data_IF_253015634467
#
_entry.id   IF_253015634467
#
_cell.length_a   1.000
_cell.length_b   1.000
_cell.length_c   1.000
_cell.angle_alpha   90.00
_cell.angle_beta   90.00
_cell.angle_gamma   90.00
#
_symmetry.space_group_name_H-M   'P 1'
#
loop_
_entity.id
_entity.type
_entity.pdbx_description
1 polymer ?
#
# COMPACT_ATOMS: atom_id res chain seq x y z
N UNK A 1 -34.73 50.72 9.39
CA UNK A 1 -33.00 50.90 8.45
C UNK A 1 -32.43 49.85 9.39
N UNK A 2 -31.75 49.08 9.02
CA UNK A 2 -32.11 48.19 7.86
C UNK A 2 -32.11 46.63 8.62
N UNK A 3 -32.52 45.49 7.94
CA UNK A 3 -32.63 44.06 8.00
C UNK A 3 -32.05 43.39 7.33
N UNK A 4 -31.57 41.92 7.22
CA UNK A 4 -30.86 41.43 6.24
C UNK A 4 -30.44 39.90 7.04
N UNK A 5 -30.01 38.65 6.81
CA UNK A 5 -30.92 37.94 6.32
C UNK A 5 -30.30 36.32 6.40
N UNK A 6 -31.09 35.70 7.57
CA UNK A 6 -30.90 34.64 7.29
C UNK A 6 -31.46 33.47 6.57
N UNK A 7 -30.84 32.41 5.62
CA UNK A 7 -30.91 31.63 4.62
C UNK A 7 -31.32 30.64 5.00
N UNK A 8 -33.02 30.28 5.15
CA UNK A 8 -33.27 29.26 5.20
C UNK A 8 -33.33 28.31 3.84
N UNK A 9 -32.62 27.53 3.18
CA UNK A 9 -32.91 26.37 2.30
C UNK A 9 -33.87 25.68 2.67
N UNK A 10 -34.76 25.35 1.86
CA UNK A 10 -36.17 24.45 1.02
C UNK A 10 -36.15 23.39 0.39
N UNK A 11 -35.79 22.51 0.75
CA UNK A 11 -35.59 21.14 -0.08
C UNK A 11 -37.39 21.09 -0.98
N UNK A 12 -37.85 20.65 -1.59
CA UNK A 12 -39.14 20.87 -2.45
C UNK A 12 -38.76 19.48 -3.06
N UNK A 13 -39.34 18.43 -2.65
CA UNK A 13 -39.96 17.14 -3.17
C UNK A 13 -40.61 17.10 -3.65
N UNK A 14 -40.68 17.06 -5.26
CA UNK A 14 -41.45 16.32 -5.85
C UNK A 14 -41.74 14.66 -5.88
N UNK A 15 -42.62 14.20 -5.50
CA UNK A 15 -43.40 13.19 -5.95
C UNK A 15 -43.87 13.04 -7.60
N UNK A 16 -43.13 11.85 -8.23
CA UNK A 16 -43.67 11.56 -9.21
C UNK A 16 -44.50 10.32 -8.98
N UNK A 17 -45.59 9.88 -8.97
CA UNK A 17 -46.59 8.84 -9.20
C UNK A 17 -47.09 8.94 -10.41
N UNK A 18 -47.23 7.49 -11.54
CA UNK A 18 -47.64 7.37 -12.61
C UNK A 18 -47.49 6.20 -12.57
N UNK A 19 -48.82 4.92 -12.63
CA UNK A 19 -49.28 4.15 -12.77
C UNK A 19 -49.01 3.76 -14.14
N UNK A 20 -49.10 2.32 -14.58
CA UNK A 20 -49.32 1.45 -16.00
C UNK A 20 -49.65 0.18 -15.27
N UNK A 21 -50.44 -0.62 -15.07
CA UNK A 21 -51.22 -1.70 -15.50
C UNK A 21 -51.07 -2.36 -16.93
N UNK A 22 -50.27 -3.16 -17.08
CA UNK A 22 -50.86 -3.97 -18.60
C UNK A 22 -50.36 -5.31 -17.83
N UNK A 23 -51.49 -5.88 -17.94
CA UNK A 23 -51.63 -6.84 -18.41
C UNK A 23 -50.86 -8.33 -19.78
N UNK A 24 -50.32 -9.13 -19.19
CA UNK A 24 -49.52 -9.87 -19.87
C UNK A 24 -49.97 -11.51 -19.70
N UNK A 25 -50.55 -11.76 -20.75
CA UNK A 25 -51.11 -12.90 -20.52
C UNK A 25 -49.74 -14.40 -20.70
N UNK A 26 -50.13 -15.08 -19.89
CA UNK A 26 -49.18 -16.74 -19.50
C UNK A 26 -49.33 -17.25 -21.08
N UNK A 27 -48.42 -17.70 -21.74
CA UNK A 27 -48.70 -18.70 -22.95
C UNK A 27 -46.89 -19.48 -22.01
N UNK A 28 -46.94 -20.74 -21.61
CA UNK A 28 -45.84 -21.57 -21.75
C UNK A 28 -45.26 -22.29 -22.19
N UNK A 29 -43.85 -21.55 -22.49
CA UNK A 29 -42.97 -22.76 -23.67
C UNK A 29 -42.72 -23.57 -23.26
N UNK A 30 -42.39 -24.77 -24.07
CA UNK A 30 -41.83 -25.98 -23.82
C UNK A 30 -40.21 -26.57 -24.16
N UNK A 31 -40.29 -27.29 -23.21
CA UNK A 31 -39.24 -28.02 -23.84
C UNK A 31 -37.59 -27.58 -23.82
N UNK A 32 -36.60 -27.94 -22.53
CA UNK A 32 -35.47 -28.76 -22.85
C UNK A 32 -34.45 -28.22 -24.17
N UNK A 33 -34.03 -26.92 -23.84
CA UNK A 33 -31.96 -27.47 -24.28
C UNK A 33 -31.30 -26.42 -23.48
N UNK A 34 -30.20 -27.26 -22.78
CA UNK A 34 -29.23 -26.21 -22.17
C UNK A 34 -28.00 -25.45 -22.77
N UNK A 35 -28.23 -24.37 -22.71
CA UNK A 35 -26.89 -23.86 -23.07
C UNK A 35 -25.94 -24.27 -22.94
N UNK A 36 -25.53 -24.88 -24.20
CA UNK A 36 -23.64 -25.47 -23.95
C UNK A 36 -23.25 -24.17 -23.76
N UNK A 37 -22.21 -23.67 -22.93
CA UNK A 37 -21.38 -22.10 -22.89
C UNK A 37 -20.33 -23.03 -23.74
N UNK A 38 -19.97 -21.88 -24.66
CA UNK A 38 -18.89 -22.16 -25.77
C UNK A 38 -17.86 -21.90 -24.47
N UNK A 39 -16.84 -23.32 -23.96
CA UNK A 39 -15.77 -22.97 -24.03
C UNK A 39 -14.10 -22.45 -24.98
N UNK A 40 -14.22 -21.59 -25.10
CA UNK A 40 -13.38 -20.64 -25.60
C UNK A 40 -12.76 -20.20 -24.27
N UNK A 41 -11.11 -20.88 -24.00
CA UNK A 41 -10.68 -20.73 -22.91
C UNK A 41 -9.84 -19.56 -23.97
N UNK A 42 -9.82 -18.12 -23.39
CA UNK A 42 -9.11 -16.93 -23.71
C UNK A 42 -7.97 -17.64 -23.41
N UNK A 43 -6.84 -17.68 -23.99
CA UNK A 43 -5.69 -17.59 -23.87
C UNK A 43 -5.17 -16.48 -22.61
N UNK A 44 -5.14 -16.15 -21.45
CA UNK A 44 -4.98 -15.32 -20.85
C UNK A 44 -3.68 -14.75 -21.32
N UNK A 45 -3.92 -13.48 -21.78
CA UNK A 45 -2.18 -12.66 -22.33
C UNK A 45 -1.16 -12.93 -21.33
N UNK A 46 -0.10 -13.25 -21.85
CA UNK A 46 1.25 -13.59 -20.89
C UNK A 46 1.70 -12.37 -19.48
N UNK A 47 1.82 -12.79 -18.35
CA UNK A 47 1.74 -11.83 -17.82
C UNK A 47 2.94 -11.32 -18.19
N UNK A 48 3.10 -9.82 -17.84
CA UNK A 48 4.13 -9.24 -18.48
C UNK A 48 5.38 -8.85 -17.68
N UNK A 49 6.46 -9.29 -17.62
CA UNK A 49 7.34 -8.86 -16.62
C UNK A 49 8.20 -7.71 -16.89
N UNK A 50 8.24 -6.64 -15.47
CA UNK A 50 9.03 -5.47 -16.16
C UNK A 50 10.02 -4.99 -15.37
N UNK A 51 10.91 -4.58 -16.37
CA UNK A 51 12.08 -3.91 -16.14
C UNK A 51 12.42 -2.97 -14.74
N UNK A 52 12.88 -3.25 -13.76
CA UNK A 52 13.31 -2.18 -12.86
C UNK A 52 14.46 -1.50 -13.29
N UNK A 53 13.80 0.00 -13.33
CA UNK A 53 15.31 1.17 -13.17
C UNK A 53 15.42 1.33 -12.31
N UNK A 54 16.70 1.32 -11.96
CA UNK A 54 17.23 2.32 -10.53
C UNK A 54 16.83 3.71 -10.83
N UNK A 55 16.48 4.21 -9.52
CA UNK A 55 17.04 5.94 -9.91
C UNK A 55 17.90 5.92 -8.76
N UNK A 56 18.97 6.74 -8.51
CA UNK A 56 20.51 7.11 -8.17
C UNK A 56 19.75 7.92 -6.36
N UNK A 57 19.75 7.32 -5.80
CA UNK A 57 20.22 8.61 -4.42
C UNK A 57 21.56 9.34 -3.86
N UNK A 58 21.28 10.61 -3.77
CA UNK A 58 22.33 10.81 -3.18
C UNK A 58 22.13 11.30 -1.72
N UNK A 59 23.57 11.33 -1.00
CA UNK A 59 23.80 11.54 0.66
C UNK A 59 23.47 10.01 1.29
N UNK A 60 23.01 10.41 2.74
CA UNK A 60 23.21 9.25 3.52
C UNK A 60 21.62 8.34 3.30
N UNK A 61 21.15 8.68 2.94
CA UNK A 61 20.04 7.69 2.28
C UNK A 61 20.11 6.74 1.16
N UNK A 62 21.21 6.79 0.36
CA UNK A 62 21.59 6.01 -0.82
C UNK A 62 22.49 5.08 0.23
N UNK A 63 23.01 4.83 1.48
CA UNK A 63 23.43 3.89 2.28
C UNK A 63 22.44 2.61 1.98
N UNK A 64 23.56 1.68 1.99
CA UNK A 64 22.44 0.34 2.47
C UNK A 64 21.74 0.19 3.62
N UNK A 65 21.82 1.08 4.55
CA UNK A 65 21.86 0.64 6.22
C UNK A 65 20.85 1.80 5.85
N UNK A 66 20.10 2.31 4.88
CA UNK A 66 19.26 3.59 5.13
C UNK A 66 17.84 2.92 4.88
N UNK A 67 17.06 2.18 4.91
CA UNK A 67 16.08 0.63 5.53
C UNK A 67 14.59 1.72 5.19
N UNK A 68 14.56 1.99 4.31
CA UNK A 68 13.30 2.42 3.62
C UNK A 68 11.73 1.43 3.86
N UNK A 69 11.00 1.93 4.64
CA UNK A 69 9.52 0.88 5.22
C UNK A 69 8.43 1.50 4.46
N UNK A 70 8.70 2.79 3.56
CA UNK A 70 7.02 3.21 3.04
C UNK A 70 7.62 4.19 2.22
N UNK A 71 6.74 4.95 1.29
CA UNK A 71 7.01 5.28 0.23
C UNK A 71 5.31 6.40 0.57
N UNK A 72 5.16 7.31 0.26
CA UNK A 72 3.89 7.97 -0.39
C UNK A 72 4.12 9.14 -0.70
N UNK A 73 2.60 10.15 -1.03
CA UNK A 73 2.89 11.33 -2.19
C UNK A 73 2.09 12.34 -0.65
N UNK A 74 2.99 13.92 -0.41
CA UNK A 74 2.89 14.87 -0.20
C UNK A 74 3.09 16.10 -1.11
N UNK A 75 1.77 16.70 -1.80
CA UNK A 75 1.81 17.58 -2.64
C UNK A 75 2.42 16.65 -3.91
N UNK A 76 3.37 17.34 -4.44
CA UNK A 76 4.57 17.25 -5.50
C UNK A 76 5.46 16.17 -4.81
N UNK A 77 5.54 16.05 -4.06
CA UNK A 77 6.85 15.60 -2.88
C UNK A 77 6.69 14.06 -3.09
N UNK A 78 7.49 13.20 -3.37
CA UNK A 78 7.50 12.05 -2.89
C UNK A 78 8.26 11.74 -1.19
N UNK A 79 7.45 11.25 -0.44
CA UNK A 79 7.91 10.88 1.14
C UNK A 79 8.37 9.74 1.37
N UNK A 80 9.70 9.36 1.63
CA UNK A 80 10.43 8.28 2.10
C UNK A 80 10.60 8.66 3.36
N UNK A 81 10.05 7.29 4.05
CA UNK A 81 9.94 7.07 5.61
C UNK A 81 10.85 5.85 5.92
N UNK A 82 12.16 6.37 6.30
CA UNK A 82 13.11 4.96 6.56
C UNK A 82 12.51 4.26 8.41
N UNK A 83 12.93 2.78 8.21
CA UNK A 83 12.07 2.05 9.48
C UNK A 83 12.81 2.60 10.36
N UNK A 84 14.46 3.75 10.58
CA UNK A 84 14.51 4.60 11.82
C UNK A 84 15.03 5.61 11.47
N UNK A 85 14.16 6.73 11.64
CA UNK A 85 14.03 8.10 11.03
C UNK A 85 15.40 8.56 12.07
N UNK A 86 15.64 7.91 13.59
CA UNK A 86 16.47 8.69 14.07
C UNK A 86 17.71 8.02 14.22
N UNK A 87 18.18 7.35 12.70
CA UNK A 87 19.67 7.01 12.06
C UNK A 87 20.27 8.48 11.34
N UNK A 88 19.11 9.41 10.84
CA UNK A 88 19.52 10.29 9.94
C UNK A 88 19.89 11.91 9.69
N UNK A 89 19.25 12.43 11.79
CA UNK A 89 20.00 13.73 12.26
C UNK A 89 21.73 13.52 12.59
N UNK A 90 21.77 14.89 12.62
CA UNK A 90 22.95 15.38 13.40
C UNK A 90 22.39 14.87 14.69
N UNK A 91 23.63 14.82 15.50
CA UNK A 91 23.57 13.88 16.82
C UNK A 91 22.93 13.17 17.02
N UNK A 92 21.97 12.43 15.83
CA UNK A 92 20.77 11.07 16.30
C UNK A 92 19.32 12.29 16.03
N UNK A 93 19.30 13.38 15.35
CA UNK A 93 18.03 13.78 15.66
C UNK A 93 17.35 12.73 14.42
N UNK A 94 16.12 12.79 14.15
CA UNK A 94 15.53 12.06 13.18
C UNK A 94 14.94 13.28 12.11
N UNK A 95 15.03 11.88 11.01
CA UNK A 95 14.67 12.30 9.79
C UNK A 95 13.75 11.44 8.65
N UNK A 96 12.71 12.16 8.24
CA UNK A 96 11.98 11.63 6.97
C UNK A 96 12.31 12.69 5.84
N UNK A 97 12.54 11.96 4.68
CA UNK A 97 12.86 12.74 3.23
C UNK A 97 11.39 12.47 2.01
N UNK A 98 11.99 14.00 1.44
CA UNK A 98 11.16 14.27 0.00
C UNK A 98 12.10 14.51 -1.12
N UNK A 99 11.54 13.76 -2.53
CA UNK A 99 11.73 14.23 -3.16
C UNK A 99 11.22 15.09 -4.23
N UNK A 100 11.52 15.82 -5.07
CA UNK A 100 10.19 16.86 -5.68
C UNK A 100 9.74 15.71 -7.17
N UNK A 101 8.93 15.28 -7.47
CA UNK A 101 8.66 14.37 -8.54
C UNK A 101 8.85 15.14 -9.88
N UNK A 102 9.29 16.56 -9.99
CA UNK A 102 9.81 17.14 -11.43
C UNK A 102 11.28 15.93 -11.35
N UNK A 103 12.21 15.84 -10.84
CA UNK A 103 13.70 15.46 -10.62
C UNK A 103 13.64 14.03 -10.72
N UNK A 104 12.41 13.37 -10.19
CA UNK A 104 12.47 12.15 -10.38
C UNK A 104 11.88 11.61 -12.24
N UNK A 105 11.10 12.97 -12.33
CA UNK A 105 10.63 13.25 -14.20
C UNK A 105 11.50 13.07 -15.29
N UNK A 106 12.18 14.19 -14.08
CA UNK A 106 13.35 14.54 -15.27
C UNK A 106 14.54 13.26 -15.53
N UNK A 107 14.82 12.63 -14.37
CA UNK A 107 15.86 11.54 -14.47
C UNK A 107 15.47 10.36 -15.42
N UNK A 108 14.24 10.32 -15.33
CA UNK A 108 13.52 9.43 -16.10
C UNK A 108 13.40 9.61 -17.75
N UNK A 109 13.06 11.10 -17.66
CA UNK A 109 12.78 11.79 -18.94
C UNK A 109 14.73 11.54 -19.79
N UNK A 110 15.52 11.07 -19.18
CA UNK A 110 17.01 11.46 -19.33
C UNK A 110 17.49 12.83 -19.41
N UNK A 111 16.85 14.22 -18.66
CA UNK A 111 17.55 15.03 -18.55
C UNK A 111 18.29 15.37 -17.68
N UNK A 112 18.48 14.42 -16.84
CA UNK A 112 19.20 14.08 -16.11
C UNK A 112 19.69 12.80 -15.40
N UNK A 113 21.31 12.14 -15.43
CA UNK A 113 21.83 10.90 -15.40
C UNK A 113 22.30 11.19 -13.69
N UNK A 114 22.45 12.23 -12.87
CA UNK A 114 22.96 12.49 -11.53
C UNK A 114 22.00 12.20 -10.67
N UNK A 115 22.52 11.46 -9.71
CA UNK A 115 22.36 10.80 -8.44
C UNK A 115 21.21 12.16 -7.46
N UNK A 116 19.98 11.63 -7.35
CA UNK A 116 18.84 12.78 -6.81
C UNK A 116 18.95 12.64 -5.46
N UNK A 117 19.32 14.37 -5.24
CA UNK A 117 19.00 14.79 -4.04
C UNK A 117 17.87 15.23 -3.77
N UNK A 118 17.29 14.91 -1.75
CA UNK A 118 16.59 14.62 -1.05
C UNK A 118 16.25 16.26 -0.42
N UNK A 119 15.33 16.61 0.09
CA UNK A 119 14.66 17.77 1.16
C UNK A 119 14.62 16.50 2.15
N UNK A 120 15.78 17.15 3.29
CA UNK A 120 15.71 16.13 4.48
C UNK A 120 14.64 17.16 5.40
N UNK A 121 13.28 16.58 6.07
CA UNK A 121 12.93 16.81 6.82
C UNK A 121 13.13 16.06 8.46
N UNK A 122 12.89 17.44 9.28
CA UNK A 122 13.34 16.76 10.37
C UNK A 122 11.98 15.79 11.14
N UNK A 123 11.93 14.49 11.70
CA UNK A 123 11.00 14.16 12.39
C UNK A 123 11.28 13.95 13.87
N UNK A 124 9.76 14.48 14.11
CA UNK A 124 9.99 14.83 15.84
C UNK A 124 9.34 14.29 16.34
N UNK A 125 9.53 12.90 17.14
CA UNK A 125 8.34 11.81 17.40
C UNK A 125 9.58 11.92 19.22
N UNK A 126 8.73 12.74 20.31
CA UNK A 126 9.68 13.19 21.36
C UNK A 126 8.96 11.54 22.32
N UNK A 127 9.62 11.21 23.34
CA UNK A 127 9.53 9.51 23.95
C UNK A 127 9.10 8.64 22.99
N UNK A 128 8.80 8.47 21.68
CA UNK A 128 7.94 7.36 21.36
C UNK A 128 8.94 6.04 21.18
N UNK A 129 10.32 5.82 21.46
CA UNK A 129 11.06 4.22 21.91
C UNK A 129 10.23 3.94 23.62
N UNK A 130 10.03 5.13 24.61
CA UNK A 130 9.69 4.89 25.71
C UNK A 130 8.33 4.63 25.75
N UNK A 131 7.24 5.53 24.73
CA UNK A 131 6.48 4.95 25.08
C UNK A 131 5.90 3.34 24.44
N UNK A 132 6.40 3.26 23.12
CA UNK A 132 6.01 1.47 22.29
C UNK A 132 7.63 0.60 23.23
N UNK A 133 6.79 -0.33 24.43
CA UNK A 133 8.03 -0.85 24.56
C UNK A 133 8.31 -1.94 23.50
N UNK A 134 9.54 -2.18 23.22
CA UNK A 134 10.32 -2.93 22.02
C UNK A 134 9.97 -2.73 21.23
N UNK A 135 10.37 -1.43 20.44
CA UNK A 135 9.91 -0.71 19.28
C UNK A 135 11.25 -1.04 18.34
N UNK A 136 10.70 -1.58 17.27
CA UNK A 136 10.91 -2.52 16.33
C UNK A 136 11.01 -1.49 15.03
N UNK A 137 10.67 -0.84 14.58
CA UNK A 137 10.50 0.48 13.53
C UNK A 137 9.37 1.51 13.00
N UNK A 138 9.11 1.55 12.09
CA UNK A 138 8.44 1.84 11.89
C UNK A 138 7.97 1.45 10.21
N UNK A 139 6.58 1.11 10.09
CA UNK A 139 6.53 0.10 8.98
C UNK A 139 5.73 0.39 7.86
N UNK A 140 4.98 1.70 7.67
CA UNK A 140 4.32 2.34 6.59
C UNK A 140 4.08 3.65 6.54
N UNK A 141 3.40 4.38 5.66
CA UNK A 141 2.96 6.06 5.94
C UNK A 141 1.31 6.26 5.04
N UNK A 142 1.12 6.88 5.25
CA UNK A 142 -0.17 7.60 4.33
C UNK A 142 -0.73 9.00 4.83
N UNK A 143 -1.07 10.06 3.80
CA UNK A 143 -1.62 11.13 3.83
C UNK A 143 -2.95 11.26 4.07
N UNK A 144 -3.57 11.96 4.60
CA UNK A 144 -5.14 12.25 4.49
C UNK A 144 -5.12 14.00 4.89
N UNK A 145 -4.62 15.08 3.47
CA UNK A 145 -4.31 16.42 3.36
C UNK A 145 -2.47 16.31 4.34
N UNK A 146 -2.37 16.97 5.41
CA UNK A 146 -1.21 17.89 6.24
C UNK A 146 -0.88 16.28 7.19
N UNK A 147 -1.89 15.27 7.69
CA UNK A 147 -1.99 14.84 8.81
C UNK A 147 -1.45 13.41 8.35
N UNK A 148 -0.18 13.13 8.75
CA UNK A 148 0.56 11.79 8.45
C UNK A 148 -0.28 10.14 9.59
N UNK A 149 -0.11 9.54 9.13
CA UNK A 149 -0.34 7.82 9.44
C UNK A 149 0.28 7.31 9.46
N UNK A 150 0.49 6.61 10.61
CA UNK A 150 2.56 5.24 10.38
C UNK A 150 1.92 4.34 11.37
N UNK A 151 2.26 3.21 10.52
CA UNK A 151 2.29 2.30 11.49
C UNK A 151 3.76 1.40 12.00
N UNK A 152 3.73 1.19 13.14
CA UNK A 152 4.51 0.78 14.21
C UNK A 152 5.02 -0.66 14.42
N UNK A 153 6.39 -1.54 14.48
CA UNK A 153 6.08 -2.29 15.03
C UNK A 153 7.29 -2.52 16.26
N UNK A 154 6.55 -3.54 17.17
CA UNK A 154 6.67 -3.58 18.33
C UNK A 154 6.96 -4.93 18.87
N UNK A 155 7.91 -5.59 19.85
CA UNK A 155 7.83 -6.83 20.08
C UNK A 155 8.52 -6.10 21.87
N UNK A 156 7.38 -6.38 22.65
CA UNK A 156 7.64 -6.23 24.04
C UNK A 156 7.62 -7.64 24.57
N UNK A 157 7.37 -8.75 23.77
CA UNK A 157 7.41 -9.78 24.08
C UNK A 157 6.48 -10.60 23.42
N UNK A 158 5.29 -10.80 22.79
CA UNK A 158 4.76 -11.28 21.56
C UNK A 158 5.16 -9.73 20.44
N UNK A 159 4.68 -9.90 19.06
CA UNK A 159 4.59 -9.19 18.29
C UNK A 159 3.13 -8.65 18.44
N UNK A 160 3.38 -7.30 18.21
CA UNK A 160 2.36 -6.32 17.90
C UNK A 160 2.36 -4.68 16.97
N UNK A 161 1.58 -4.17 16.00
CA UNK A 161 1.52 -2.98 15.62
C UNK A 161 1.05 -2.20 16.05
N UNK A 162 1.39 -1.09 16.38
CA UNK A 162 0.34 0.20 16.60
C UNK A 162 0.65 1.26 15.15
N UNK A 163 -0.94 1.78 15.14
CA UNK A 163 -1.37 3.15 14.48
C UNK A 163 -0.88 4.22 15.08
N UNK A 164 -0.42 5.24 14.89
CA UNK A 164 -0.39 6.98 15.46
C UNK A 164 -0.66 7.65 13.75
N UNK A 165 -0.78 8.78 14.62
CA UNK A 165 -0.99 9.97 13.35
C UNK A 165 0.41 10.91 13.97
N UNK A 166 0.76 12.03 12.89
CA UNK A 166 1.35 12.72 12.47
C UNK A 166 1.30 14.37 11.78
N UNK A 167 1.89 15.13 11.97
CA UNK A 167 1.32 16.37 10.97
C UNK A 167 2.82 16.51 10.04
N UNK A 168 2.40 16.65 8.94
CA UNK A 168 4.09 17.56 8.31
C UNK A 168 3.57 18.95 8.04
N UNK A 169 4.35 19.87 8.20
CA UNK A 169 4.23 21.16 7.70
C UNK A 169 4.36 21.71 6.28
N UNK A 170 3.56 22.07 5.39
CA UNK A 170 3.43 22.41 4.22
C UNK A 170 4.60 22.77 3.33
N UNK A 171 5.45 23.58 4.58
CA UNK A 171 6.99 24.07 3.67
C UNK A 171 8.04 22.59 3.65
N UNK A 172 7.56 21.82 4.17
CA UNK A 172 9.04 20.62 4.75
C UNK A 172 9.14 20.84 5.84
N UNK A 173 9.09 21.84 7.02
CA UNK A 173 10.16 22.11 7.77
C UNK A 173 10.03 21.19 8.92
N UNK A 174 9.11 20.33 9.25
CA UNK A 174 8.82 19.02 10.19
C UNK A 174 7.83 18.66 9.83
N UNK A 175 8.08 16.81 9.96
CA UNK A 175 6.90 16.25 10.56
C UNK A 175 7.55 15.87 11.44
N UNK A 176 5.92 16.17 12.64
CA UNK A 176 5.91 16.18 13.80
C UNK A 176 4.66 14.91 14.12
N UNK A 177 5.29 13.43 15.20
CA UNK A 177 4.24 12.49 15.37
C UNK A 177 4.04 13.01 16.41
N UNK A 178 2.00 12.75 16.64
CA UNK A 178 1.47 12.78 17.79
C UNK A 178 1.72 11.12 18.72
N UNK A 179 2.82 11.56 19.68
CA UNK A 179 2.88 10.25 20.27
C UNK A 179 1.47 10.28 21.87
N UNK A 180 1.13 11.10 21.99
CA UNK A 180 -0.52 10.77 22.65
C UNK A 180 -1.84 9.83 22.38
N UNK A 181 -1.20 10.06 20.28
CA UNK A 181 -2.51 9.38 20.06
C UNK A 181 -1.78 8.09 19.23
N UNK A 182 -2.08 6.65 20.00
CA UNK A 182 -1.52 5.62 19.79
C UNK A 182 -2.49 4.65 20.20
N UNK A 183 -2.88 3.51 18.97
CA UNK A 183 -3.67 2.93 18.90
C UNK A 183 -3.06 1.03 18.62
N UNK A 184 -3.22 0.17 19.60
CA UNK A 184 -2.51 -0.89 19.33
C UNK A 184 -3.31 -1.44 17.81
N UNK A 185 -2.15 -2.30 17.25
CA UNK A 185 -3.09 -3.12 16.19
C UNK A 185 -2.50 -4.87 17.05
N UNK A 186 -3.61 -5.61 17.31
CA UNK A 186 -3.22 -6.78 17.29
C UNK A 186 -2.77 -7.96 15.96
N UNK A 187 -1.66 -8.72 16.41
CA UNK A 187 -1.42 -9.92 14.89
C UNK A 187 -2.47 -10.64 14.72
N UNK A 188 -2.47 -10.74 13.18
CA UNK A 188 -3.63 -11.47 12.89
C UNK A 188 -3.25 -13.20 13.21
N UNK A 189 -1.77 -13.52 12.82
CA UNK A 189 -1.61 -14.81 12.79
C UNK A 189 -0.34 -14.78 14.03
N UNK A 190 0.04 -16.03 14.89
CA UNK A 190 1.30 -16.40 15.53
C UNK A 190 2.30 -16.47 14.29
N UNK A 191 2.80 -15.29 13.75
CA UNK A 191 4.36 -15.19 13.40
C UNK A 191 4.70 -13.82 13.97
N UNK A 192 6.06 -14.11 14.20
CA UNK A 192 7.22 -13.64 14.78
C UNK A 192 7.69 -12.62 13.67
N UNK A 193 7.75 -11.30 13.71
CA UNK A 193 8.27 -10.21 13.25
C UNK A 193 6.96 -9.89 12.01
N UNK A 194 6.15 -9.83 12.32
CA UNK A 194 5.18 -9.47 11.27
C UNK A 194 3.97 -8.95 11.73
N UNK A 195 3.57 -7.86 11.45
CA UNK A 195 2.61 -6.95 11.85
C UNK A 195 1.65 -6.29 10.82
N UNK A 196 1.36 -5.27 11.02
CA UNK A 196 0.14 -4.41 10.03
C UNK A 196 1.40 -3.41 9.54
N UNK A 197 1.78 -3.97 8.09
CA UNK A 197 3.17 -3.11 7.25
C UNK A 197 2.40 -2.47 6.11
N UNK A 198 0.56 -2.60 6.00
CA UNK A 198 0.33 -1.70 5.11
C UNK A 198 -0.76 -0.48 5.13
N UNK A 199 -0.61 0.46 5.40
CA UNK A 199 -2.14 1.29 5.18
C UNK A 199 -2.09 1.89 4.23
N UNK A 200 -3.81 1.79 3.68
CA UNK A 200 -4.52 2.75 2.79
C UNK A 200 -5.33 4.08 3.24
N UNK A 201 -5.02 5.15 2.57
CA UNK A 201 -5.92 6.14 3.06
C UNK A 201 -7.15 5.79 1.64
N UNK A 202 -8.44 5.62 1.78
CA UNK A 202 -9.43 5.77 1.16
C UNK A 202 -10.33 6.28 1.55
N UNK A 203 -10.62 7.82 0.44
CA UNK A 203 -11.51 9.04 1.05
C UNK A 203 -11.68 9.02 2.88
N UNK A 204 -12.45 8.77 3.47
CA UNK A 204 -12.82 9.14 4.78
C UNK A 204 -12.46 7.90 5.63
N UNK A 205 -12.18 6.55 5.28
CA UNK A 205 -11.42 5.66 5.65
C UNK A 205 -9.54 5.54 6.00
N UNK A 206 -9.44 5.53 6.23
CA UNK A 206 -7.95 4.88 7.05
C UNK A 206 -8.38 3.08 7.35
N UNK A 207 -7.23 2.54 6.60
CA UNK A 207 -7.17 0.76 6.62
C UNK A 207 -5.73 0.53 6.70
N UNK A 208 -5.63 -0.23 7.64
CA UNK A 208 -4.17 -0.93 7.95
C UNK A 208 -4.43 -2.43 7.24
N UNK A 209 -3.82 -3.41 6.66
CA UNK A 209 -2.98 -4.51 5.96
C UNK A 209 -2.29 -5.46 6.60
N UNK A 210 -2.86 -6.25 7.52
CA UNK A 210 -1.63 -7.39 7.95
C UNK A 210 -0.81 -7.83 7.02
N UNK A 211 0.39 -8.58 6.95
CA UNK A 211 1.73 -8.44 5.98
C UNK A 211 1.60 -10.00 5.75
N UNK A 212 1.49 -11.03 6.41
CA UNK A 212 1.12 -11.88 6.19
C UNK A 212 -0.24 -12.42 5.96
N UNK A 213 -0.96 -12.86 4.84
CA UNK A 213 -2.33 -13.46 4.56
C UNK A 213 -2.33 -14.99 3.60
N UNK A 214 -1.10 -14.97 3.95
CA UNK A 214 -1.08 -16.80 3.23
C UNK A 214 -2.16 -18.10 3.94
N UNK A 215 -3.25 -18.89 2.76
CA UNK A 215 -3.85 -19.81 3.40
C UNK A 215 -3.40 -20.54 4.49
N UNK A 216 -2.17 -20.71 4.43
CA UNK A 216 -2.17 -21.89 5.86
C UNK A 216 -1.58 -21.19 7.19
N UNK A 217 -1.37 -19.81 6.99
CA UNK A 217 -0.58 -18.32 7.88
C UNK A 217 -1.86 -18.19 8.57
N UNK A 218 -2.57 -17.38 7.64
CA UNK A 218 -3.82 -16.63 7.91
C UNK A 218 -5.03 -17.13 7.45
N UNK A 219 -5.86 -18.37 7.58
CA UNK A 219 -7.19 -18.76 7.18
C UNK A 219 -8.18 -17.59 6.96
N UNK A 220 -8.48 -16.80 7.85
CA UNK A 220 -9.28 -16.03 7.34
C UNK A 220 -8.81 -14.10 7.55
N UNK A 221 -8.25 -13.65 7.07
CA UNK A 221 -7.35 -12.32 6.47
C UNK A 221 -8.49 -11.26 6.35
N UNK A 222 -8.16 -10.46 7.35
CA UNK A 222 -9.00 -9.13 7.53
C UNK A 222 -8.38 -7.93 7.19
N UNK A 223 -9.11 -6.54 6.97
CA UNK A 223 -8.05 -5.78 7.05
C UNK A 223 -9.32 -4.34 8.38
N UNK A 224 -8.14 -3.92 9.31
CA UNK A 224 -8.77 -2.85 10.04
C UNK A 224 -8.73 -1.63 9.54
N UNK A 225 -10.12 -1.49 9.66
CA UNK A 225 -10.78 -0.14 9.25
C UNK A 225 -10.65 0.71 10.59
N UNK A 226 -9.82 2.33 10.67
CA UNK A 226 -10.00 3.45 11.80
C UNK A 226 -10.71 4.33 11.23
N UNK A 227 -11.16 5.49 12.19
CA UNK A 227 -11.60 6.85 12.41
C UNK A 227 -10.22 7.44 11.93
N UNK A 228 -10.20 8.57 11.06
CA UNK A 228 -9.06 8.96 11.03
C UNK A 228 -8.92 10.12 11.82
N UNK A 229 -10.06 10.52 12.64
CA UNK A 229 -9.70 11.39 13.48
C UNK A 229 -9.55 10.52 14.85
N UNK A 230 -10.27 9.82 15.39
CA UNK A 230 -9.91 9.20 16.91
C UNK A 230 -9.18 8.33 16.82
N UNK A 231 -8.29 7.66 15.65
CA UNK A 231 -7.64 6.37 15.69
C UNK A 231 -8.47 5.36 15.75
N UNK A 232 -9.97 5.17 16.48
CA UNK A 232 -10.49 4.22 17.30
C UNK A 232 -10.71 3.05 15.52
N UNK A 233 -10.62 1.74 16.07
CA UNK A 233 -11.09 0.69 15.13
C UNK A 233 -12.41 0.75 15.07
N UNK A 234 -12.72 1.14 13.92
CA UNK A 234 -14.58 1.02 13.41
C UNK A 234 -15.11 -0.18 13.47
N UNK A 235 -14.41 -1.33 12.72
CA UNK A 235 -14.97 -2.21 11.75
C UNK A 235 -13.43 -3.23 11.47
N UNK A 236 -13.71 -4.19 11.44
CA UNK A 236 -12.44 -5.50 10.45
C UNK A 236 -13.80 -5.61 9.13
N UNK A 237 -12.56 -5.45 7.67
CA UNK A 237 -13.19 -6.01 6.97
C UNK A 237 -13.03 -7.49 6.30
N UNK A 238 -13.09 -8.60 5.06
CA UNK A 238 -12.70 -9.64 4.50
C UNK A 238 -11.40 -8.43 3.61
N UNK A 239 -10.26 -9.68 4.07
CA UNK A 239 -9.19 -9.46 2.75
C UNK A 239 -9.13 -10.95 2.45
N UNK A 240 -8.45 -10.84 1.15
CA UNK A 240 -8.46 -12.13 0.42
C UNK A 240 -7.09 -12.96 0.88
N UNK A 241 -6.79 -14.06 0.99
CA UNK A 241 -5.96 -14.75 0.86
C UNK A 241 -5.04 -14.81 -0.14
N UNK A 242 -3.38 -14.31 -0.10
CA UNK A 242 -2.45 -13.59 -0.85
C UNK A 242 -1.78 -14.72 -0.32
N UNK A 243 -0.97 -15.64 -0.96
CA UNK A 243 0.28 -16.26 -0.44
C UNK A 243 1.39 -14.77 -0.62
N UNK A 244 2.11 -15.10 0.02
CA UNK A 244 3.62 -14.46 0.40
C UNK A 244 3.40 -13.08 1.04
N UNK A 245 4.24 -12.39 1.44
CA UNK A 245 4.42 -10.95 2.12
C UNK A 245 3.75 -9.90 1.14
N UNK A 246 2.79 -8.85 1.93
CA UNK A 246 2.11 -7.32 1.63
C UNK A 246 2.98 -6.81 1.88
N UNK A 247 3.52 -5.60 1.46
CA UNK A 247 4.71 -4.94 2.52
C UNK A 247 4.24 -3.23 2.75
N UNK A 248 4.00 -2.61 1.46
CA UNK A 248 3.09 -1.66 1.13
C UNK A 248 2.58 -0.98 -0.02
N UNK A 249 1.64 -0.70 0.29
CA UNK A 249 0.19 -0.27 -0.66
C UNK A 249 0.07 1.06 -1.07
N UNK A 250 -0.23 1.47 -2.33
CA UNK A 250 -0.26 2.61 -2.78
C UNK A 250 -1.82 3.30 -2.85
N UNK A 251 -1.50 4.88 -2.65
CA UNK A 251 -3.07 5.50 -2.75
C UNK A 251 -3.67 4.71 -3.43
N UNK A 252 -5.43 4.49 -2.91
CA UNK A 252 -6.88 4.49 -3.50
C UNK A 252 -7.13 5.33 -4.65
N UNK A 253 -7.09 5.09 -5.79
CA UNK A 253 -7.34 5.78 -6.96
C UNK A 253 -9.53 5.97 -7.07
N UNK A 254 -10.07 6.71 -8.20
CA UNK A 254 -11.30 7.26 -7.64
C UNK A 254 -12.15 5.93 -8.09
N UNK A 255 -11.53 5.04 -8.84
CA UNK A 255 -12.28 3.69 -8.85
C UNK A 255 -12.08 2.62 -7.98
N UNK A 256 -11.63 3.20 -6.53
CA UNK A 256 -11.54 2.22 -5.22
C UNK A 256 -10.12 0.95 -5.76
N UNK A 257 -9.32 1.59 -6.39
CA UNK A 257 -8.29 0.03 -6.52
C UNK A 257 -6.69 0.75 -6.26
N UNK A 258 -6.43 -0.11 -5.70
CA UNK A 258 -4.81 0.35 -5.14
C UNK A 258 -3.98 -0.95 -5.75
N UNK A 259 -2.59 -0.70 -5.59
CA UNK A 259 -1.78 -1.96 -5.44
C UNK A 259 -0.49 -2.02 -4.45
N UNK A 260 -0.82 -3.40 -4.25
CA UNK A 260 0.36 -3.49 -3.42
C UNK A 260 1.55 -4.10 -3.72
N UNK A 261 2.81 -4.29 -3.03
CA UNK A 261 3.59 -5.07 -3.35
C UNK A 261 3.14 -6.61 -2.73
N UNK A 262 3.97 -7.71 -3.85
CA UNK A 262 3.75 -8.91 -2.89
C UNK A 262 5.13 -9.98 -3.40
N UNK A 263 5.69 -10.01 -1.91
CA UNK A 263 6.90 -10.28 -2.29
C UNK A 263 7.48 -11.68 -1.87
N UNK A 264 8.25 -12.43 -2.11
CA UNK A 264 8.99 -13.84 -1.31
C UNK A 264 10.37 -13.49 -1.48
N UNK A 265 11.24 -14.36 -0.57
CA UNK A 265 12.21 -14.79 -0.87
C UNK A 265 11.93 -16.11 -0.42
N UNK A 266 12.97 -17.32 -0.20
CA UNK A 266 13.49 -18.47 0.05
C UNK A 266 13.42 -18.83 1.47
N UNK A 267 14.50 -17.50 1.84
CA UNK A 267 14.73 -17.61 3.66
C UNK A 267 13.69 -17.66 4.00
N UNK A 268 12.37 -17.04 4.02
CA UNK A 268 11.23 -16.71 4.74
C UNK A 268 10.66 -18.15 4.82
N UNK A 269 11.36 -18.74 5.76
CA UNK A 269 10.37 -20.26 6.09
C UNK A 269 9.13 -19.86 7.20
N UNK A 270 8.83 -18.49 7.44
CA UNK A 270 7.49 -18.78 8.25
C UNK A 270 6.32 -18.66 8.15
N UNK A 271 6.10 -17.95 6.71
CA UNK A 271 5.16 -17.80 5.85
C UNK A 271 4.31 -19.11 5.35
N UNK A 272 4.82 -20.11 4.99
CA UNK A 272 4.61 -21.77 4.62
C UNK A 272 3.39 -21.60 3.91
N UNK A 273 3.86 -20.91 2.02
CA UNK A 273 2.60 -20.92 1.42
C UNK A 273 2.21 -22.14 0.91
N UNK A 274 0.64 -21.83 0.53
CA UNK A 274 -0.32 -22.97 -0.11
C UNK A 274 0.03 -22.81 -1.27
N UNK A 275 -0.62 -23.37 -2.44
CA UNK A 275 -0.51 -22.52 -4.01
C UNK A 275 -0.46 -21.34 -4.41
N UNK A 276 0.36 -20.61 -5.22
CA UNK A 276 -0.03 -19.55 -5.76
C UNK A 276 -0.92 -19.78 -6.77
N UNK A 277 -2.24 -19.19 -6.58
CA UNK A 277 -3.04 -18.90 -7.35
C UNK A 277 -2.97 -17.87 -8.38
N UNK A 278 -2.04 -16.87 -7.92
CA UNK A 278 -1.79 -15.73 -9.29
C UNK A 278 -1.08 -16.42 -10.15
N UNK A 279 -0.07 -17.04 -9.83
CA UNK A 279 0.94 -18.10 -10.66
C UNK A 279 -0.09 -18.77 -11.31
N UNK A 280 -0.71 -19.71 -10.86
CA UNK A 280 -1.64 -20.85 -11.46
C UNK A 280 -2.65 -19.85 -12.40
N UNK A 281 -3.11 -18.97 -12.17
CA UNK A 281 -3.85 -17.82 -13.55
C UNK A 281 -3.43 -17.23 -14.65
N UNK A 282 -2.30 -16.52 -14.20
CA UNK A 282 -1.38 -15.88 -14.93
C UNK A 282 -0.02 -16.31 -15.49
N UNK A 283 0.39 -17.10 -14.79
CA UNK A 283 1.91 -17.69 -15.22
C UNK A 283 2.87 -16.91 -14.60
N UNK A 284 3.77 -17.46 -14.91
CA UNK A 284 5.17 -16.78 -14.59
C UNK A 284 6.23 -16.26 -15.81
N UNK A 285 6.37 -14.97 -15.85
CA UNK A 285 7.07 -15.01 -16.54
C UNK A 285 8.85 -15.11 -16.49
N UNK A 286 9.43 -15.21 -17.54
CA UNK A 286 10.94 -15.49 -17.81
C UNK A 286 12.05 -15.90 -16.80
N UNK A 287 11.90 -14.59 -15.97
CA UNK A 287 12.73 -14.94 -14.97
C UNK A 287 12.29 -15.55 -13.54
N UNK A 288 11.24 -15.08 -13.22
CA UNK A 288 9.63 -16.10 -12.05
C UNK A 288 9.81 -17.73 -12.54
N UNK A 289 10.34 -18.00 -13.89
CA UNK A 289 10.18 -19.19 -14.00
C UNK A 289 11.50 -19.93 -13.79
N UNK A 290 12.84 -19.09 -13.47
CA UNK A 290 14.19 -19.47 -13.18
C UNK A 290 14.62 -19.11 -11.49
N UNK A 291 13.58 -18.72 -11.00
CA UNK A 291 13.93 -18.46 -9.13
C UNK A 291 12.64 -18.31 -8.75
N UNK A 292 12.85 -19.14 -7.15
CA UNK A 292 11.88 -19.32 -6.57
C UNK A 292 11.24 -17.59 -5.45
N UNK A 293 11.96 -16.79 -6.07
CA UNK A 293 11.71 -15.67 -5.41
C UNK A 293 10.68 -14.77 -6.75
N UNK A 294 10.00 -14.22 -5.55
CA UNK A 294 8.04 -13.71 -6.38
C UNK A 294 8.78 -12.18 -5.63
N UNK A 295 8.74 -11.31 -6.83
CA UNK A 295 8.34 -10.27 -6.52
C UNK A 295 7.38 -9.47 -8.14
N UNK A 296 6.44 -8.70 -6.93
CA UNK A 296 5.07 -8.37 -7.95
C UNK A 296 4.23 -7.14 -7.36
N UNK A 297 3.86 -7.07 -7.95
CA UNK A 297 2.94 -5.77 -7.56
C UNK A 297 1.33 -6.64 -7.90
N UNK A 298 0.08 -6.54 -7.38
CA UNK A 298 -0.93 -6.98 -7.26
C UNK A 298 -2.50 -6.26 -6.90
N UNK A 299 -2.88 -5.79 -7.63
CA UNK A 299 -4.15 -4.83 -7.69
C UNK A 299 -5.73 -5.23 -6.77
N UNK A 300 -5.75 -4.37 -6.17
CA UNK A 300 -6.75 -4.54 -5.29
C UNK A 300 -8.03 -4.03 -5.49
N UNK A 301 -9.23 -3.83 -4.88
CA UNK A 301 -10.13 -3.02 -4.72
C UNK A 301 -10.76 -2.88 -3.62
N UNK A 302 -10.75 -1.98 -3.13
CA UNK A 302 -11.91 -1.56 -2.13
C UNK A 302 -12.87 -0.87 -1.81
N UNK A 303 -13.92 -1.56 -1.04
CA UNK A 303 -15.31 -1.23 -0.46
C UNK A 303 -15.59 -1.15 0.70
N UNK A 304 -16.15 -0.46 1.36
CA UNK A 304 -17.12 -0.47 2.71
C UNK A 304 -17.44 -1.86 3.27
N UNK A 305 -16.75 -2.73 1.99
CA UNK A 305 -17.56 -4.58 2.77
C UNK A 305 -16.77 -5.26 2.83
N UNK A 306 -15.44 -4.75 1.85
CA UNK A 306 -14.08 -6.49 1.78
C UNK A 306 -13.45 -5.60 0.50
N UNK A 307 -12.21 -5.88 1.33
CA UNK A 307 -11.02 -5.79 0.00
C UNK A 307 -10.81 -7.37 -0.84
N UNK A 308 -10.76 -6.69 -2.16
CA UNK A 308 -11.00 -8.30 -3.22
C UNK A 308 -9.58 -7.79 -4.66
N UNK A 309 -9.13 -8.89 -4.60
CA UNK A 309 -7.95 -8.85 -5.44
C UNK A 309 -9.16 -8.36 -7.15
N UNK A 310 -8.54 -7.75 -8.03
CA UNK A 310 -9.54 -7.31 -9.45
C UNK A 310 -9.54 -8.14 -10.59
N UNK A 311 -8.21 -9.01 -10.43
CA UNK A 311 -8.63 -9.58 -11.71
C UNK A 311 -7.56 -9.48 -12.82
N UNK A 312 -6.68 -8.34 -12.72
CA UNK A 312 -5.83 -7.58 -13.26
C UNK A 312 -4.41 -8.87 -13.19
N UNK A 313 -4.00 -8.98 -14.05
CA UNK A 313 -2.33 -9.72 -14.16
C UNK A 313 -1.82 -8.97 -13.15
N UNK A 314 -1.09 -9.67 -12.14
CA UNK A 314 0.15 -8.75 -11.61
C UNK A 314 1.15 -8.25 -12.52
N UNK A 315 1.66 -7.53 -12.11
CA UNK A 315 2.84 -6.65 -12.63
C UNK A 315 4.23 -7.63 -12.11
N UNK A 316 4.84 -8.76 -12.85
CA UNK A 316 6.30 -9.15 -12.14
C UNK A 316 7.26 -8.06 -13.01
N UNK A 317 7.99 -8.14 -11.36
CA UNK A 317 8.87 -7.26 -11.82
C UNK A 317 10.52 -8.41 -12.11
N UNK A 318 11.13 -8.28 -13.18
CA UNK A 318 12.20 -8.70 -13.92
C UNK A 318 13.54 -8.90 -12.66
N UNK A 319 13.86 -10.09 -12.69
CA UNK A 319 14.26 -10.68 -11.29
C UNK A 319 15.76 -10.96 -12.22
N UNK A 320 17.08 -9.89 -11.55
CA UNK A 320 18.47 -10.33 -12.05
C UNK A 320 19.51 -11.09 -11.89
N UNK A 321 19.11 -11.86 -10.42
CA UNK A 321 19.75 -12.71 -10.01
C UNK A 321 18.84 -13.68 -8.45
N UNK A 322 19.58 -14.73 -8.15
CA UNK A 322 18.92 -15.25 -6.67
C UNK A 322 19.07 -14.71 -5.89
N UNK A 323 19.04 -13.20 -5.59
CA UNK A 323 18.95 -12.51 -4.22
C UNK A 323 17.73 -11.02 -4.43
N UNK A 324 17.45 -12.15 -3.90
CA UNK A 324 15.55 -10.89 -3.88
C UNK A 324 15.55 -9.78 -3.17
N UNK A 325 15.25 -8.47 -3.72
CA UNK A 325 14.89 -7.55 -3.27
C UNK A 325 13.66 -7.10 -2.48
N UNK A 326 14.06 -6.50 -1.13
CA UNK A 326 12.99 -6.74 0.06
C UNK A 326 12.20 -5.04 -0.22
N UNK A 327 11.44 -5.41 -1.28
CA UNK A 327 10.72 -4.71 -1.53
C UNK A 327 9.60 -3.90 -0.30
N UNK A 328 9.27 -2.97 0.26
CA UNK A 328 8.97 -1.91 1.57
C UNK A 328 8.20 -0.87 1.26
N UNK A 329 8.25 -0.09 0.28
CA UNK A 329 7.48 0.99 0.10
C UNK A 329 7.22 1.13 -1.90
N UNK A 330 6.18 1.84 -1.74
CA UNK A 330 4.96 1.93 -3.31
C UNK A 330 4.76 3.00 -3.38
N UNK A 331 4.53 3.79 -4.46
CA UNK A 331 3.51 4.41 -5.07
C UNK A 331 3.31 4.50 -6.72
N UNK A 332 2.59 5.25 -6.69
CA UNK A 332 1.56 5.41 -8.14
C UNK A 332 2.28 6.40 -8.35
N UNK A 333 3.30 6.84 -9.97
CA UNK A 333 3.86 7.59 -10.79
C UNK A 333 2.88 7.78 -12.01
N UNK A 334 1.50 8.69 -11.47
CA UNK A 334 0.84 8.76 -12.53
C UNK A 334 0.50 8.02 -13.51
N UNK A 335 0.26 7.96 -14.74
CA UNK A 335 0.12 6.46 -15.59
C UNK A 335 1.05 6.14 -16.29
N UNK A 336 2.74 6.53 -15.34
CA UNK A 336 3.96 6.62 -16.15
C UNK A 336 4.28 4.94 -15.43
N UNK A 337 3.76 4.38 -14.30
CA UNK A 337 4.42 3.34 -13.62
C UNK A 337 4.35 3.71 -12.27
N UNK A 338 5.25 2.77 -11.75
CA UNK A 338 5.45 2.86 -9.86
C UNK A 338 6.40 2.85 -9.82
N UNK A 339 6.72 3.48 -8.16
CA UNK A 339 8.46 4.03 -7.61
C UNK A 339 7.90 2.96 -6.93
N UNK A 340 9.55 2.29 -6.60
CA UNK A 340 9.48 0.98 -5.57
C UNK A 340 10.76 1.66 -4.55
N UNK A 341 10.31 0.95 -2.96
CA UNK A 341 11.71 1.20 -2.63
C UNK A 341 11.98 -0.05 -1.77
N UNK A 342 13.49 -0.96 -1.36
CA UNK A 342 13.29 -1.14 -0.48
C UNK A 342 14.14 -0.93 0.62
N UNK A 343 13.86 -1.59 1.42
CA UNK A 343 14.21 -1.42 3.14
C UNK A 343 16.22 -1.94 2.89
N UNK A 344 15.93 -2.98 3.29
CA UNK A 344 18.06 -3.51 3.51
C UNK A 344 18.33 -4.11 2.45
N UNK A 345 18.02 -5.37 1.87
CA UNK A 345 18.47 -6.11 1.01
C UNK A 345 18.10 -5.97 -0.51
N UNK A 346 19.18 -5.96 -1.04
CA UNK A 346 20.40 -5.85 -1.53
C UNK A 346 20.96 -4.68 -0.65
N UNK A 347 20.10 -3.19 -0.96
CA UNK A 347 20.52 -2.21 -0.30
C UNK A 347 19.11 -1.61 -0.60
N UNK A 348 19.22 -0.35 0.16
CA UNK A 348 18.48 1.08 -0.53
C UNK A 348 18.30 1.09 -1.63
N UNK A 349 17.31 0.69 -2.45
CA UNK A 349 17.11 1.22 -4.05
C UNK A 349 15.99 1.93 -3.76
N UNK A 350 15.78 2.82 -4.61
CA UNK A 350 14.63 3.43 -4.96
C UNK A 350 14.54 3.11 -6.79
N UNK A 351 14.03 2.04 -6.83
CA UNK A 351 12.98 2.02 -8.59
C UNK A 351 12.37 2.17 -9.25
N UNK A 352 11.75 1.92 -10.26
CA UNK A 352 10.76 2.35 -10.94
C UNK A 352 10.38 1.48 -11.95
N UNK A 353 9.37 1.41 -11.97
CA UNK A 353 8.75 -0.09 -13.14
C UNK A 353 7.11 0.62 -13.73
N UNK A 354 7.43 0.71 -15.01
CA UNK A 354 6.84 1.40 -16.23
C UNK A 354 5.24 0.05 -15.92
N UNK A 355 4.03 1.29 -16.18
CA UNK A 355 3.19 -0.18 -16.43
C UNK A 355 3.26 -0.57 -17.83
N UNK A 356 2.76 -1.73 -17.92
CA UNK A 356 2.48 -2.98 -19.15
C UNK A 356 2.19 -1.80 -19.93
#
# INVERSE_FOLDING_TARGET
MSASKTHKFFFLFTFLLLGGCKDISLRPPTNNTAPTLPTTARIAEPVSEQPVTVIPLAGQIAASQAEISGLTWYGNYLILLPQYPSRFGTKGAAAVFALPKTDILAFLDGETSQPLDLIKIPFISPELATMVRGYEGFESIAFIGDIAFLTIESKPGAMSGYLMTGEIKPDLSELRVDTNNLTEILPQADLSNMSDESIIAAGEYLVTIYEANGANVNPNPTAHIFDPVTLQTKETIPFPNIEYRVTDATSVDEAGRFWMINYFFTGDTKIKPATDILAEQFGEGPTHAQYDTVERLVEFQFSQTAITMTGTPPIQLEINDDHARNWEGIVRLDSRGFLLATDKYPETILGFVPLP
#
